data_IF_380647368706
#
_entry.id   IF_380647368706
#
_cell.length_a   1.000
_cell.length_b   1.000
_cell.length_c   1.000
_cell.angle_alpha   90.00
_cell.angle_beta   90.00
_cell.angle_gamma   90.00
#
_symmetry.space_group_name_H-M   'P 1'
#
loop_
_entity.id
_entity.type
_entity.pdbx_description
1 polymer ?
#
# COMPACT_ATOMS: atom_id res chain seq x y z
N UNK A 1 -6.89 22.42 17.79
CA UNK A 1 -5.93 21.24 17.58
C UNK A 1 -4.89 21.23 16.27
N UNK A 2 -6.06 21.68 15.06
CA UNK A 2 -4.36 21.83 13.86
C UNK A 2 -3.46 22.87 13.76
N UNK A 3 -3.61 24.27 15.02
CA UNK A 3 -2.37 25.26 14.50
C UNK A 3 -1.18 24.52 15.79
N UNK A 4 -1.35 23.24 16.34
CA UNK A 4 -0.50 23.17 17.01
C UNK A 4 0.79 22.35 16.62
N UNK A 5 2.09 23.31 16.79
CA UNK A 5 3.54 22.67 16.08
C UNK A 5 4.21 21.77 17.09
N UNK A 6 5.52 21.27 15.83
CA UNK A 6 6.52 20.61 17.02
C UNK A 6 7.22 20.81 18.18
N UNK A 7 6.95 20.54 19.13
CA UNK A 7 8.12 20.82 20.31
C UNK A 7 7.78 22.17 21.25
N UNK A 8 6.52 22.58 21.39
CA UNK A 8 5.99 23.16 21.55
C UNK A 8 5.41 23.25 23.43
N UNK A 9 5.71 23.83 23.99
CA UNK A 9 5.80 23.95 25.54
C UNK A 9 5.03 25.21 26.09
N UNK A 10 4.12 24.53 27.70
CA UNK A 10 3.46 25.00 28.53
C UNK A 10 1.91 25.43 27.56
N UNK A 11 1.30 24.33 26.78
CA UNK A 11 0.45 24.63 25.68
C UNK A 11 -1.19 24.39 27.29
N UNK A 12 -1.63 24.79 27.11
CA UNK A 12 -3.40 24.79 27.51
C UNK A 12 -4.40 24.92 26.21
N UNK A 13 -5.25 23.67 26.39
CA UNK A 13 -6.04 23.05 25.43
C UNK A 13 -7.67 22.68 26.11
N UNK A 14 -8.26 22.98 25.43
CA UNK A 14 -9.65 22.33 25.81
C UNK A 14 -9.88 21.14 24.83
N UNK A 15 -10.22 20.28 25.08
CA UNK A 15 -10.55 19.17 24.27
C UNK A 15 -11.29 18.06 25.07
N UNK A 16 -11.93 17.02 24.27
CA UNK A 16 -12.56 15.86 24.39
C UNK A 16 -11.66 14.80 24.18
N UNK A 17 -11.59 13.82 25.09
CA UNK A 17 -11.18 12.44 25.24
C UNK A 17 -11.59 11.17 24.21
N UNK A 18 -11.21 11.05 23.40
CA UNK A 18 -11.83 10.13 22.45
C UNK A 18 -11.59 8.77 22.61
N UNK A 19 -10.78 7.98 23.48
CA UNK A 19 -10.34 7.00 23.88
C UNK A 19 -8.71 7.05 24.92
N UNK A 20 -8.70 6.10 25.63
CA UNK A 20 -7.70 6.13 26.41
C UNK A 20 -7.29 4.61 26.75
N UNK A 21 -6.00 3.93 26.67
CA UNK A 21 -5.54 3.30 26.87
C UNK A 21 -4.66 3.10 27.72
N UNK A 22 -4.13 1.75 28.66
CA UNK A 22 -3.25 2.15 29.33
C UNK A 22 -1.88 0.33 29.08
N UNK A 23 -0.53 0.94 29.41
CA UNK A 23 0.35 0.13 29.09
C UNK A 23 1.41 0.46 29.79
N UNK A 24 2.20 -0.68 30.31
CA UNK A 24 3.16 -0.90 31.24
C UNK A 24 4.90 -1.30 30.53
N UNK A 25 5.71 -0.63 31.12
CA UNK A 25 6.93 -0.31 30.47
C UNK A 25 7.97 -0.96 31.30
N UNK A 26 8.82 -1.98 31.26
CA UNK A 26 9.53 -2.55 32.43
C UNK A 26 10.88 -1.99 31.41
N UNK A 27 11.85 -1.09 32.54
CA UNK A 27 13.07 -0.59 32.33
C UNK A 27 13.87 -1.58 33.47
N UNK A 28 15.04 -0.88 33.68
CA UNK A 28 16.19 -1.18 34.54
C UNK A 28 15.81 -0.80 35.91
N UNK A 29 15.39 0.14 36.00
CA UNK A 29 14.67 1.40 37.29
C UNK A 29 13.30 1.06 37.61
N UNK A 30 12.46 -0.07 37.37
CA UNK A 30 11.17 0.12 37.50
C UNK A 30 10.09 -0.52 36.23
N UNK A 31 9.30 -0.72 36.69
CA UNK A 31 7.70 -0.98 36.12
C UNK A 31 6.99 0.64 36.07
N UNK A 32 7.30 1.26 34.74
CA UNK A 32 6.54 2.39 34.40
C UNK A 32 4.73 2.47 33.64
N UNK A 33 3.94 2.76 34.37
CA UNK A 33 2.60 2.99 33.56
C UNK A 33 2.60 4.29 33.16
N UNK A 34 1.96 4.49 31.71
CA UNK A 34 1.51 4.99 31.04
C UNK A 34 0.04 4.65 30.26
N UNK A 35 -1.00 6.16 30.33
CA UNK A 35 -2.00 6.11 29.62
C UNK A 35 -2.00 6.88 27.99
N UNK A 36 -2.15 6.15 27.30
CA UNK A 36 -2.38 7.07 25.87
C UNK A 36 -3.71 6.80 24.79
N UNK A 37 -3.89 7.32 23.80
CA UNK A 37 -4.80 7.45 22.84
C UNK A 37 -4.99 8.27 22.16
N UNK A 38 -6.57 9.25 21.91
CA UNK A 38 -6.29 10.16 20.78
C UNK A 38 -7.50 11.01 21.72
N UNK A 39 -7.42 12.18 21.59
CA UNK A 39 -7.92 13.56 21.56
C UNK A 39 -8.24 14.73 21.21
N UNK A 40 -8.98 15.40 21.10
CA UNK A 40 -9.41 16.04 20.06
C UNK A 40 -10.41 17.62 20.54
N UNK A 41 -10.52 18.43 19.37
CA UNK A 41 -11.23 19.08 19.53
C UNK A 41 -12.13 19.71 18.03
N UNK A 42 -12.69 20.34 17.59
CA UNK A 42 -13.73 21.26 16.74
C UNK A 42 -12.74 21.33 15.42
N UNK A 43 -11.29 21.52 15.92
CA UNK A 43 -10.24 21.84 14.51
C UNK A 43 -9.94 20.17 14.37
N UNK A 44 -9.25 19.10 15.15
CA UNK A 44 -8.35 18.34 14.84
C UNK A 44 -8.80 17.22 16.08
N UNK A 45 -7.94 16.21 15.55
CA UNK A 45 -7.69 15.10 16.79
C UNK A 45 -6.19 14.94 17.14
N UNK A 46 -5.53 14.49 17.92
CA UNK A 46 -4.44 14.35 18.22
C UNK A 46 -3.57 13.12 19.26
N UNK A 47 -3.10 12.25 18.85
CA UNK A 47 -2.26 11.43 19.42
C UNK A 47 -1.79 11.71 21.18
N UNK A 48 -2.00 11.40 22.19
CA UNK A 48 -1.45 11.81 23.48
C UNK A 48 -0.70 10.50 24.24
N UNK A 49 0.43 10.86 25.19
CA UNK A 49 0.94 9.91 26.17
C UNK A 49 1.30 11.13 27.56
N UNK A 50 0.07 9.96 28.70
CA UNK A 50 0.44 10.76 29.97
C UNK A 50 0.92 9.67 31.09
N UNK A 51 1.99 9.79 31.35
CA UNK A 51 2.88 9.89 32.60
C UNK A 51 2.37 10.17 33.72
N UNK A 52 1.56 11.26 33.93
CA UNK A 52 0.63 11.15 34.85
C UNK A 52 -0.65 11.54 34.28
N UNK A 53 -2.03 10.64 34.67
CA UNK A 53 -3.14 10.82 34.47
C UNK A 53 -4.35 10.55 35.30
N UNK A 54 -4.91 11.11 35.22
CA UNK A 54 -6.48 10.46 36.21
C UNK A 54 -7.03 9.44 35.64
N UNK A 55 -6.87 8.83 36.48
CA UNK A 55 -7.96 7.68 36.40
C UNK A 55 -9.58 7.52 36.27
N UNK A 56 -9.83 8.44 36.76
CA UNK A 56 -11.25 8.99 36.71
C UNK A 56 -11.56 9.63 35.35
N UNK A 57 -10.82 9.76 34.55
CA UNK A 57 -11.07 10.38 33.32
C UNK A 57 -11.38 8.93 32.45
N UNK A 58 -12.59 9.54 31.97
CA UNK A 58 -13.02 8.15 30.00
C UNK A 58 -13.32 9.02 29.41
N UNK A 59 -13.41 7.65 28.54
CA UNK A 59 -13.64 8.05 26.93
C UNK A 59 -15.04 8.86 26.82
N UNK A 60 -15.22 10.34 25.87
CA UNK A 60 -16.25 11.18 26.08
C UNK A 60 -15.99 11.99 26.93
N UNK A 61 -15.09 12.13 28.27
CA UNK A 61 -15.16 13.56 28.53
C UNK A 61 -14.09 14.87 28.16
N UNK A 62 -14.86 16.04 28.75
CA UNK A 62 -14.46 17.30 27.73
C UNK A 62 -13.37 17.73 29.05
N UNK A 63 -12.25 17.92 28.89
CA UNK A 63 -11.20 18.52 29.38
C UNK A 63 -10.51 20.01 29.37
N UNK A 64 -10.06 20.18 30.37
CA UNK A 64 -9.07 21.70 30.11
C UNK A 64 -7.60 21.21 30.53
N UNK A 65 -6.56 20.74 30.02
CA UNK A 65 -5.18 20.51 29.98
C UNK A 65 -4.84 21.39 29.62
N UNK A 66 -3.75 21.50 31.01
CA UNK A 66 -2.34 22.61 31.04
C UNK A 66 -1.35 22.02 31.24
N UNK A 67 -0.21 23.24 31.03
CA UNK A 67 1.34 22.86 31.11
C UNK A 67 1.62 21.35 30.53
N UNK A 68 1.19 20.93 29.16
CA UNK A 68 1.01 20.35 28.15
C UNK A 68 2.48 20.64 27.13
N UNK A 69 2.92 19.30 27.04
CA UNK A 69 3.98 20.01 25.40
C UNK A 69 3.12 18.92 24.21
N UNK A 70 4.13 19.09 23.44
CA UNK A 70 4.01 18.49 22.21
C UNK A 70 5.61 17.88 21.94
N UNK A 71 5.62 16.70 21.54
CA UNK A 71 7.10 16.36 20.88
C UNK A 71 7.05 15.24 19.89
N UNK A 72 7.31 15.01 19.07
CA UNK A 72 7.46 13.85 17.47
C UNK A 72 8.11 12.68 18.30
N UNK A 73 7.12 11.53 17.96
CA UNK A 73 7.29 10.46 18.34
C UNK A 73 7.27 9.47 16.71
N UNK A 74 8.32 8.84 16.48
CA UNK A 74 8.03 7.96 15.38
C UNK A 74 7.88 8.99 14.17
N UNK A 75 8.02 9.81 14.15
CA UNK A 75 7.18 10.72 12.59
C UNK A 75 5.91 11.28 13.26
N UNK A 76 5.82 11.13 14.11
CA UNK A 76 4.16 11.62 14.67
C UNK A 76 3.94 12.19 15.82
N UNK A 77 3.26 13.76 15.62
CA UNK A 77 3.16 14.70 16.42
C UNK A 77 2.46 14.06 17.61
N UNK A 78 2.58 14.06 19.04
CA UNK A 78 2.31 13.94 19.97
C UNK A 78 1.91 14.58 21.27
N UNK A 79 0.98 14.89 22.00
CA UNK A 79 0.91 15.83 22.87
C UNK A 79 1.03 15.11 24.32
N UNK A 80 1.79 15.59 25.08
CA UNK A 80 2.26 14.68 26.11
C UNK A 80 1.99 15.59 27.18
N UNK A 81 1.49 14.41 28.87
CA UNK A 81 1.23 14.82 29.72
C UNK A 81 1.98 14.32 30.83
N UNK A 82 2.62 15.47 31.58
CA UNK A 82 3.79 14.75 32.88
C UNK A 82 3.24 15.12 34.23
N UNK A 83 3.80 15.01 34.82
CA UNK A 83 3.90 15.32 36.58
C UNK A 83 3.40 17.01 36.71
N UNK A 84 3.38 17.89 35.79
CA UNK A 84 3.21 18.96 35.47
C UNK A 84 2.06 20.05 34.85
N UNK A 85 1.93 18.84 34.25
CA UNK A 85 0.39 18.91 33.69
C UNK A 85 -1.01 18.95 34.37
N UNK A 86 -1.68 19.74 34.45
CA UNK A 86 -3.14 19.33 34.73
C UNK A 86 -3.90 19.12 34.10
N UNK A 87 -5.30 18.18 34.12
CA UNK A 87 -6.15 17.69 34.29
C UNK A 87 -7.29 18.19 34.49
N UNK A 88 -8.50 18.82 34.18
CA UNK A 88 -9.62 19.74 34.67
C UNK A 88 -10.26 19.04 33.81
N UNK A 89 -11.47 18.68 34.44
CA UNK A 89 -12.46 17.62 33.83
C UNK A 89 -13.49 19.27 33.60
N UNK A 90 -14.35 19.14 32.69
CA UNK A 90 -15.50 19.92 32.52
C UNK A 90 -16.88 18.91 32.19
N UNK A 91 -17.38 18.38 33.28
CA UNK A 91 -18.48 17.53 33.21
C UNK A 91 -19.70 18.14 31.98
N UNK A 92 -20.35 19.38 32.23
CA UNK A 92 -21.40 19.67 31.80
C UNK A 92 -21.13 20.13 30.29
N UNK A 93 -19.84 20.03 29.83
CA UNK A 93 -19.29 20.41 28.61
C UNK A 93 -19.66 19.82 27.67
N UNK A 94 -20.59 20.03 26.48
CA UNK A 94 -20.57 19.36 24.87
C UNK A 94 -19.56 19.25 24.11
N UNK A 95 -18.83 19.02 23.20
CA UNK A 95 -17.93 19.18 22.24
C UNK A 95 -17.35 17.68 21.58
N UNK A 96 -17.94 18.90 20.15
CA UNK A 96 -17.90 18.29 19.25
C UNK A 96 -16.57 17.62 18.34
N UNK A 97 -16.18 16.64 18.48
CA UNK A 97 -14.54 16.65 17.64
C UNK A 97 -14.49 16.21 16.40
N UNK A 98 -13.70 17.38 15.53
CA UNK A 98 -13.43 16.73 14.03
C UNK A 98 -12.32 16.18 14.07
N UNK A 99 -12.71 14.35 13.51
CA UNK A 99 -10.97 13.50 13.47
C UNK A 99 -10.66 14.02 12.18
N UNK A 100 -9.17 14.69 12.33
CA UNK A 100 -8.34 14.65 11.27
C UNK A 100 -7.59 13.26 10.98
N UNK A 101 -6.70 13.59 9.85
CA UNK A 101 -6.38 12.10 9.41
C UNK A 101 -5.28 12.54 8.61
N UNK A 102 -4.07 11.69 8.64
CA UNK A 102 -2.49 12.40 8.74
C UNK A 102 -2.96 12.03 6.85
N UNK A 103 -2.71 13.28 5.87
CA UNK A 103 -2.63 13.03 4.50
C UNK A 103 -1.09 12.88 4.03
N UNK A 104 -1.33 11.61 3.01
CA UNK A 104 -0.23 10.84 2.95
C UNK A 104 -0.46 10.53 1.42
N UNK A 105 0.52 10.26 0.59
CA UNK A 105 0.91 10.34 -0.83
C UNK A 105 0.59 8.67 -0.83
N UNK A 106 0.23 7.92 -1.97
CA UNK A 106 0.29 6.62 -2.44
C UNK A 106 1.45 6.01 -2.00
N UNK A 107 2.34 6.50 -2.49
CA UNK A 107 3.83 5.59 -2.09
C UNK A 107 4.51 5.55 -0.47
N UNK A 108 3.52 6.19 -0.12
CA UNK A 108 3.88 6.56 1.16
C UNK A 108 3.24 5.69 2.52
N UNK A 109 2.27 5.04 1.88
CA UNK A 109 0.93 4.33 3.07
C UNK A 109 1.81 3.38 3.26
N UNK A 110 1.55 3.25 4.33
CA UNK A 110 1.98 2.11 5.64
C UNK A 110 1.11 2.15 6.60
N UNK A 111 1.19 0.63 6.79
CA UNK A 111 -0.24 -0.11 8.02
C UNK A 111 0.45 0.67 9.01
N UNK A 112 1.46 1.48 9.63
CA UNK A 112 2.11 2.44 11.09
C UNK A 112 1.11 3.28 11.14
N UNK A 113 0.35 3.86 10.15
CA UNK A 113 -0.54 5.03 10.06
C UNK A 113 -1.91 4.03 9.54
N UNK A 114 -2.74 4.01 10.52
CA UNK A 114 -4.18 2.91 10.02
C UNK A 114 -4.87 3.44 9.33
N UNK A 115 -5.14 5.13 9.78
CA UNK A 115 -6.09 5.69 9.05
C UNK A 115 -5.29 6.92 8.39
N UNK A 116 -5.79 7.19 7.30
CA UNK A 116 -5.29 8.44 6.55
C UNK A 116 -6.28 8.83 5.56
N UNK A 117 -6.00 10.30 5.39
CA UNK A 117 -6.46 11.28 4.03
C UNK A 117 -5.08 10.65 2.68
N UNK A 118 -6.21 10.73 2.04
CA UNK A 118 -5.73 10.34 0.08
C UNK A 118 -6.51 10.89 -0.64
N UNK A 119 -5.43 11.33 -1.52
CA UNK A 119 -5.99 11.81 -3.07
C UNK A 119 -5.95 11.31 -3.93
N UNK A 120 -6.75 11.00 -4.92
CA UNK A 120 -6.37 10.48 -6.28
C UNK A 120 -7.58 9.99 -7.03
N UNK A 121 -7.17 9.82 -8.16
CA UNK A 121 -8.11 9.28 -9.27
C UNK A 121 -8.83 8.05 -9.13
N UNK A 122 -10.09 7.45 -8.85
CA UNK A 122 -10.52 5.80 -9.07
C UNK A 122 -10.57 5.12 -10.16
N UNK A 123 -10.14 4.02 -10.52
CA UNK A 123 -10.62 3.33 -11.52
C UNK A 123 -10.75 1.73 -11.52
N UNK A 124 -11.13 1.17 -12.59
CA UNK A 124 -11.32 0.03 -12.44
C UNK A 124 -12.28 -0.65 -11.25
N UNK A 125 -13.99 -0.03 -11.56
CA UNK A 125 -14.62 -0.52 -10.16
C UNK A 125 -15.67 -1.27 -10.67
N UNK A 126 -15.48 -2.18 -9.73
CA UNK A 126 -16.34 -3.39 -9.98
C UNK A 126 -16.62 -3.69 -8.11
N UNK A 127 -17.88 -4.72 -8.61
CA UNK A 127 -18.84 -4.97 -7.18
C UNK A 127 -18.62 -6.51 -7.50
N UNK A 128 -18.79 -6.72 -6.13
CA UNK A 128 -18.81 -8.28 -5.71
C UNK A 128 -20.03 -8.55 -4.31
N UNK A 129 -20.93 -9.12 -4.24
CA UNK A 129 -22.61 -9.60 -3.51
C UNK A 129 -21.49 -10.55 -2.20
N UNK A 130 -21.73 -10.31 -0.89
CA UNK A 130 -21.52 -11.66 0.33
C UNK A 130 -21.87 -11.74 1.33
N UNK A 131 -22.74 -12.63 1.56
CA UNK A 131 -23.24 -12.90 2.06
C UNK A 131 -22.39 -12.79 3.50
N UNK A 132 -23.02 -12.38 4.90
CA UNK A 132 -22.82 -12.14 6.01
C UNK A 132 -23.55 -11.71 7.17
N UNK A 133 -23.75 -12.55 7.93
CA UNK A 133 -24.43 -13.00 9.17
C UNK A 133 -26.02 -12.88 8.56
N UNK A 134 -26.04 -13.51 7.77
CA UNK A 134 -27.73 -13.92 6.71
C UNK A 134 -28.34 -12.87 6.06
N UNK A 135 -27.28 -11.62 6.01
CA UNK A 135 -27.50 -10.69 5.07
C UNK A 135 -26.60 -10.21 3.73
N UNK A 136 -26.97 -10.08 2.51
CA UNK A 136 -26.43 -9.48 1.35
C UNK A 136 -25.71 -8.34 1.53
N UNK A 137 -24.21 -8.10 1.36
CA UNK A 137 -23.92 -7.14 1.21
C UNK A 137 -23.57 -6.59 0.14
N UNK A 138 -23.17 -5.50 -0.30
CA UNK A 138 -22.68 -5.33 -1.76
C UNK A 138 -21.04 -4.79 -1.35
N UNK A 139 -19.71 -4.94 -1.75
CA UNK A 139 -18.22 -4.56 -1.75
C UNK A 139 -18.06 -4.20 -2.92
N UNK A 140 -17.59 -2.96 -3.51
CA UNK A 140 -16.72 -2.43 -4.65
C UNK A 140 -15.53 -2.62 -3.99
N UNK A 141 -14.79 -3.04 -5.09
CA UNK A 141 -13.39 -2.74 -5.78
C UNK A 141 -13.08 -2.08 -6.48
N UNK A 142 -12.24 -1.41 -6.48
CA UNK A 142 -11.61 -0.39 -7.54
C UNK A 142 -9.66 -0.09 -7.02
N UNK A 143 -9.24 0.44 -8.23
CA UNK A 143 -7.67 1.31 -7.90
C UNK A 143 -7.81 2.80 -7.68
N UNK A 144 -7.17 3.67 -6.80
CA UNK A 144 -7.07 4.50 -6.76
C UNK A 144 -5.59 4.96 -6.93
N UNK A 145 -5.43 6.08 -7.54
CA UNK A 145 -4.28 6.47 -8.09
C UNK A 145 -4.02 8.17 -8.60
N UNK A 146 -2.60 8.33 -7.68
CA UNK A 146 -2.10 9.63 -7.30
C UNK A 146 -0.68 9.52 -8.64
N UNK A 147 0.02 11.02 -8.33
CA UNK A 147 1.11 10.87 -9.00
C UNK A 147 2.00 9.97 -8.50
N UNK A 148 2.10 9.51 -7.35
CA UNK A 148 2.67 8.63 -6.82
C UNK A 148 3.20 7.13 -6.80
N UNK A 149 1.82 6.45 -7.49
CA UNK A 149 1.30 5.34 -6.97
C UNK A 149 0.02 5.02 -7.27
N UNK A 150 -0.16 3.75 -7.21
CA UNK A 150 -1.59 3.24 -7.52
C UNK A 150 -2.17 2.11 -6.20
N UNK A 151 -2.83 2.17 -5.44
CA UNK A 151 -3.06 1.32 -4.32
C UNK A 151 -4.92 1.08 -4.61
N UNK A 152 -4.82 -0.63 -4.30
CA UNK A 152 -6.17 -0.85 -4.16
C UNK A 152 -7.75 0.01 -3.24
N UNK A 153 -8.41 -0.06 -3.54
CA UNK A 153 -9.53 0.75 -2.41
C UNK A 153 -10.76 -0.60 -2.54
N UNK A 154 -11.23 -0.80 -1.09
CA UNK A 154 -12.27 -1.69 -1.05
C UNK A 154 -13.33 -0.92 -0.30
N UNK A 155 -14.67 -0.60 -1.01
CA UNK A 155 -15.54 -0.13 -0.30
C UNK A 155 -17.06 -1.41 -0.22
N UNK A 156 -17.27 -0.75 1.38
CA UNK A 156 -18.35 -2.01 2.13
C UNK A 156 -19.70 -0.58 1.71
N UNK A 157 -20.34 -1.40 1.24
CA UNK A 157 -21.54 -0.55 0.98
C UNK A 157 -21.98 0.80 0.20
N UNK A 158 -21.16 0.85 0.11
CA UNK A 158 -20.73 1.96 -0.65
C UNK A 158 -20.17 2.19 -1.83
N UNK A 159 -20.32 2.52 -2.99
CA UNK A 159 -20.06 2.74 -4.57
C UNK A 159 -18.86 3.69 -4.44
N UNK A 160 -17.73 3.53 -5.31
CA UNK A 160 -16.90 4.46 -5.09
C UNK A 160 -17.07 4.88 -6.66
N UNK A 161 -16.85 6.18 -6.95
CA UNK A 161 -17.06 7.10 -8.51
C UNK A 161 -15.92 7.24 -9.21
N UNK A 162 -15.78 6.60 -10.54
CA UNK A 162 -15.42 6.05 -11.40
C UNK A 162 -14.27 7.25 -12.08
N UNK A 163 -13.25 7.76 -12.42
CA UNK A 163 -13.11 8.33 -13.55
C UNK A 163 -12.90 9.51 -12.71
N UNK A 164 -13.35 10.31 -11.67
CA UNK A 164 -13.04 11.13 -10.95
C UNK A 164 -12.30 11.44 -9.74
N UNK A 165 -11.97 12.60 -9.80
CA UNK A 165 -10.80 13.20 -8.41
C UNK A 165 -11.53 12.57 -7.29
N UNK A 166 -10.70 12.65 -6.38
CA UNK A 166 -11.65 11.82 -4.79
C UNK A 166 -10.47 12.59 -3.77
N UNK A 167 -11.18 12.80 -2.47
CA UNK A 167 -10.32 13.38 -1.23
C UNK A 167 -11.03 12.09 -0.53
N UNK A 168 -10.39 11.13 -0.19
CA UNK A 168 -10.90 10.04 0.76
C UNK A 168 -10.69 10.00 2.15
N UNK A 169 -11.04 10.40 3.08
CA UNK A 169 -10.90 10.82 4.61
C UNK A 169 -10.58 9.91 5.76
N UNK A 170 -10.02 9.16 6.12
CA UNK A 170 -10.12 8.40 7.39
C UNK A 170 -10.10 6.90 6.59
N UNK A 171 -9.70 6.61 5.39
CA UNK A 171 -9.19 5.66 4.64
C UNK A 171 -8.73 4.45 5.39
N UNK A 172 -8.82 3.74 6.00
CA UNK A 172 -8.06 2.17 6.82
C UNK A 172 -7.02 1.70 6.07
N UNK A 173 -5.73 1.74 6.38
CA UNK A 173 -4.79 0.89 5.41
C UNK A 173 -4.76 -0.08 6.47
N UNK A 174 -4.35 -1.15 5.36
CA UNK A 174 -4.55 -2.35 5.91
C UNK A 174 -3.21 -3.34 4.82
N UNK A 175 -2.89 -4.44 4.75
CA UNK A 175 -1.70 -5.42 4.36
C UNK A 175 -2.41 -6.74 3.82
N UNK A 176 -2.16 -7.24 3.01
CA UNK A 176 -2.65 -8.56 2.26
C UNK A 176 -1.48 -8.85 1.61
N UNK A 177 -1.02 -10.08 2.05
CA UNK A 177 -0.02 -10.76 1.06
C UNK A 177 0.99 -9.74 0.79
N UNK A 178 1.53 -8.74 1.44
CA UNK A 178 2.56 -7.85 0.78
C UNK A 178 2.24 -6.63 0.37
N UNK A 179 0.76 -6.57 0.03
CA UNK A 179 0.80 -5.30 -0.69
C UNK A 179 -0.75 -4.54 0.11
N UNK A 180 -0.05 -3.64 0.15
CA UNK A 180 -1.11 -2.32 0.80
C UNK A 180 -2.36 -2.01 0.34
N UNK A 181 -3.38 -1.85 0.99
CA UNK A 181 -4.51 -1.90 0.55
C UNK A 181 -5.12 -0.47 1.14
N UNK A 182 -6.20 0.11 0.47
CA UNK A 182 -7.34 1.01 1.72
C UNK A 182 -8.82 0.24 1.53
N UNK A 183 -9.39 0.52 2.73
CA UNK A 183 -10.64 0.70 3.05
C UNK A 183 -11.27 1.66 3.00
N UNK A 184 -12.79 1.94 2.94
CA UNK A 184 -13.65 2.77 3.35
C UNK A 184 -14.58 2.18 3.93
N UNK A 185 -15.11 2.17 5.34
CA UNK A 185 -16.03 2.34 5.96
C UNK A 185 -16.68 3.72 5.91
N UNK A 186 -18.24 3.11 7.14
CA UNK A 186 -19.00 4.23 7.15
C UNK A 186 -18.47 5.46 7.71
N UNK A 187 -17.59 5.61 8.71
CA UNK A 187 -17.12 6.65 9.17
C UNK A 187 -15.96 7.33 8.20
N UNK A 188 -15.55 6.54 6.78
CA UNK A 188 -14.78 7.26 6.12
C UNK A 188 -15.47 8.56 5.27
N UNK A 189 -15.10 9.64 5.10
CA UNK A 189 -15.90 10.56 3.89
C UNK A 189 -15.08 10.53 2.84
N UNK A 190 -15.51 10.40 1.73
CA UNK A 190 -15.39 10.46 0.12
C UNK A 190 -15.99 11.79 -0.66
N UNK A 191 -15.42 12.60 -0.66
CA UNK A 191 -15.37 14.07 -1.22
C UNK A 191 -14.69 13.85 -2.51
N UNK A 192 -15.26 14.69 -3.66
CA UNK A 192 -14.77 15.09 -5.20
C UNK A 192 -13.69 15.86 -4.75
N UNK A 193 -12.77 16.13 -5.81
CA UNK A 193 -11.67 16.64 -5.25
C UNK A 193 -10.82 16.98 -7.06
N UNK A 194 -10.57 18.43 -7.76
CA UNK A 194 -10.03 18.29 -8.50
C UNK A 194 -8.33 18.03 -8.37
N UNK A 195 -7.93 16.59 -8.64
CA UNK A 195 -6.97 16.39 -8.84
C UNK A 195 -6.65 16.29 -10.50
N UNK A 196 -5.00 16.46 -10.75
CA UNK A 196 -4.78 16.00 -12.12
C UNK A 196 -4.68 14.18 -12.29
N UNK A 197 -4.75 14.07 -13.46
CA UNK A 197 -4.42 12.67 -13.86
C UNK A 197 -3.23 12.37 -13.55
N UNK A 198 -3.53 11.03 -12.89
CA UNK A 198 -1.84 10.46 -12.82
C UNK A 198 -1.08 10.23 -14.27
N UNK A 199 0.13 10.30 -13.89
CA UNK A 199 1.25 10.28 -15.21
C UNK A 199 0.98 8.76 -15.57
N UNK A 200 1.27 8.42 -16.80
CA UNK A 200 0.93 7.43 -17.56
C UNK A 200 2.22 6.42 -16.80
N UNK A 201 3.88 6.58 -17.25
CA UNK A 201 4.40 5.74 -16.10
C UNK A 201 5.21 6.06 -15.26
N UNK A 202 5.93 5.85 -14.33
CA UNK A 202 5.58 6.21 -13.07
C UNK A 202 7.20 5.78 -12.88
N UNK A 203 8.29 6.65 -13.31
CA UNK A 203 9.60 5.89 -13.32
C UNK A 203 10.04 6.31 -11.85
N UNK A 204 10.43 5.39 -10.97
CA UNK A 204 11.52 5.43 -10.02
C UNK A 204 12.84 4.98 -10.28
N UNK A 205 14.04 5.14 -9.48
CA UNK A 205 14.36 4.72 -9.08
C UNK A 205 14.33 3.77 -7.85
N UNK A 206 15.13 2.23 -7.75
CA UNK A 206 14.85 1.67 -6.83
C UNK A 206 15.08 1.49 -5.66
N UNK A 207 16.09 2.81 -5.01
CA UNK A 207 16.21 3.24 -3.94
C UNK A 207 15.14 4.05 -3.05
N UNK A 208 14.43 4.59 -4.06
CA UNK A 208 13.03 5.81 -3.85
C UNK A 208 12.27 4.81 -2.91
N UNK A 209 11.89 3.59 -3.25
CA UNK A 209 10.64 2.90 -2.46
C UNK A 209 10.94 2.34 -1.32
N UNK A 210 10.52 2.42 -0.49
CA UNK A 210 10.48 1.84 0.81
C UNK A 210 9.38 1.38 1.09
N UNK A 211 8.65 1.40 0.32
CA UNK A 211 7.33 0.73 1.06
C UNK A 211 6.35 -0.01 -0.26
N UNK A 212 5.50 -0.64 0.10
CA UNK A 212 4.58 -1.86 -0.88
C UNK A 212 4.08 -0.74 -1.58
N UNK A 213 4.12 -0.39 -3.30
CA UNK A 213 3.01 0.82 -3.96
C UNK A 213 2.43 -0.12 -5.32
N UNK A 214 1.40 -0.01 -6.02
CA UNK A 214 1.34 -0.64 -7.13
C UNK A 214 1.17 1.04 -7.97
N UNK A 215 1.41 0.01 -9.58
CA UNK A 215 1.58 0.88 -10.49
C UNK A 215 2.97 1.73 -10.85
N UNK A 216 3.97 0.85 -10.41
CA UNK A 216 5.11 1.81 -10.70
C UNK A 216 5.77 1.36 -11.89
N UNK A 217 7.15 1.65 -12.08
CA UNK A 217 7.84 1.46 -13.52
C UNK A 217 9.24 1.43 -13.21
N UNK A 218 10.01 0.63 -13.31
CA UNK A 218 11.69 0.49 -13.31
C UNK A 218 12.18 0.41 -14.22
N UNK A 219 13.25 1.68 -14.94
CA UNK A 219 14.38 1.22 -15.97
C UNK A 219 15.99 0.84 -15.33
N UNK A 220 16.04 -0.23 -16.16
CA UNK A 220 17.42 -1.16 -15.53
C UNK A 220 17.59 -2.06 -16.59
N UNK A 221 18.47 -2.81 -16.05
CA UNK A 221 19.50 -4.33 -16.51
C UNK A 221 19.09 -5.51 -15.86
N UNK A 222 18.60 -6.60 -16.49
CA UNK A 222 18.50 -7.51 -15.90
C UNK A 222 19.53 -8.87 -15.93
N UNK A 223 19.54 -8.80 -14.68
CA UNK A 223 21.32 -9.16 -14.42
C UNK A 223 21.07 -10.69 -14.05
N UNK A 224 20.07 -11.28 -14.10
CA UNK A 224 19.82 -12.39 -13.66
C UNK A 224 18.81 -13.52 -13.45
N UNK A 225 18.82 -14.38 -14.28
CA UNK A 225 17.46 -15.01 -14.41
C UNK A 225 17.49 -16.47 -13.84
N UNK A 226 16.68 -16.90 -13.02
CA UNK A 226 16.28 -17.89 -12.08
C UNK A 226 15.39 -19.09 -12.70
N UNK A 227 16.33 -20.42 -12.15
CA UNK A 227 16.22 -21.26 -12.83
C UNK A 227 14.70 -21.92 -13.03
N UNK A 228 14.03 -21.51 -11.77
CA UNK A 228 12.41 -21.83 -11.95
C UNK A 228 11.77 -20.71 -12.92
N UNK A 229 12.21 -20.21 -13.51
CA UNK A 229 11.35 -19.34 -15.00
C UNK A 229 11.34 -20.67 -16.28
N UNK A 230 10.59 -20.24 -17.03
CA UNK A 230 10.04 -20.99 -18.33
C UNK A 230 8.56 -21.60 -18.04
N UNK A 231 8.66 -22.81 -18.73
CA UNK A 231 7.08 -23.48 -18.98
C UNK A 231 6.53 -24.01 -17.43
N UNK A 232 5.64 -23.56 -17.05
CA UNK A 232 5.04 -24.06 -16.11
C UNK A 232 3.94 -25.28 -16.50
N UNK A 233 3.19 -26.00 -16.33
CA UNK A 233 2.04 -27.04 -16.08
C UNK A 233 1.01 -26.75 -15.05
N UNK A 234 0.19 -26.31 -15.21
CA UNK A 234 -1.08 -25.76 -14.50
C UNK A 234 -2.06 -26.89 -14.51
N UNK A 235 -3.20 -27.08 -13.64
CA UNK A 235 -4.38 -28.07 -14.09
C UNK A 235 -5.15 -27.29 -14.08
N UNK A 236 -6.31 -27.56 -15.69
CA UNK A 236 -7.09 -26.70 -16.27
C UNK A 236 -8.24 -26.29 -15.32
N UNK A 237 -8.62 -26.92 -14.19
CA UNK A 237 -9.63 -26.92 -13.36
C UNK A 237 -9.14 -25.94 -12.01
N UNK A 238 -8.40 -26.36 -11.77
CA UNK A 238 -8.00 -25.51 -10.20
C UNK A 238 -6.54 -24.28 -10.31
N UNK A 239 -5.99 -24.44 -11.81
CA UNK A 239 -4.88 -23.59 -11.54
C UNK A 239 -3.75 -23.72 -11.06
N UNK A 240 -3.20 -25.17 -10.38
CA UNK A 240 -2.40 -25.26 -9.33
C UNK A 240 -1.29 -25.15 -10.41
N UNK A 241 -0.36 -25.18 -9.87
CA UNK A 241 1.38 -25.74 -10.51
C UNK A 241 1.38 -27.46 -10.00
N UNK A 242 1.39 -28.23 -11.23
CA UNK A 242 1.52 -29.45 -11.27
C UNK A 242 3.35 -29.58 -12.04
N UNK A 243 3.51 -30.50 -11.21
CA UNK A 243 5.18 -31.17 -12.02
C UNK A 243 4.87 -32.13 -12.88
N UNK A 244 3.79 -33.10 -12.74
CA UNK A 244 3.44 -34.30 -13.54
C UNK A 244 2.20 -33.70 -14.25
N UNK A 245 2.10 -34.70 -15.52
CA UNK A 245 0.97 -34.28 -16.16
C UNK A 245 -0.61 -34.39 -15.44
N UNK A 246 -0.53 -34.85 -13.84
CA UNK A 246 -1.65 -35.48 -13.39
C UNK A 246 -1.75 -34.37 -12.05
N UNK A 247 -2.65 -33.71 -12.09
CA UNK A 247 -3.26 -32.71 -10.70
C UNK A 247 -3.32 -33.72 -9.43
N UNK A 248 -3.31 -33.59 -8.47
CA UNK A 248 -3.48 -34.23 -6.87
C UNK A 248 -4.98 -34.33 -6.94
N UNK A 249 -5.37 -33.43 -6.99
CA UNK A 249 -7.11 -32.95 -6.59
C UNK A 249 -7.47 -32.94 -7.85
N UNK A 250 -7.32 -32.77 -8.77
CA UNK A 250 -8.20 -33.65 -10.40
C UNK A 250 -7.51 -34.41 -11.43
N UNK A 251 -7.29 -35.91 -10.80
CA UNK A 251 -6.68 -36.67 -11.78
C UNK A 251 -6.79 -36.73 -13.35
N UNK A 252 -8.03 -36.49 -13.49
CA UNK A 252 -8.65 -37.23 -15.10
C UNK A 252 -9.12 -35.24 -15.65
N UNK A 253 -8.67 -33.96 -15.22
CA UNK A 253 -8.09 -32.54 -15.96
C UNK A 253 -7.31 -32.67 -16.33
N UNK A 254 -6.92 -32.18 -17.82
CA UNK A 254 -6.27 -31.96 -18.88
C UNK A 254 -4.87 -30.78 -17.84
N UNK A 255 -3.73 -30.60 -18.54
CA UNK A 255 -3.02 -29.68 -18.11
C UNK A 255 -3.44 -28.78 -19.31
N UNK A 256 -2.49 -27.78 -18.23
CA UNK A 256 -2.51 -26.51 -19.99
C UNK A 256 -0.75 -25.61 -19.43
N UNK A 257 -0.90 -25.39 -20.44
CA UNK A 257 1.10 -24.57 -20.57
C UNK A 257 0.93 -22.95 -19.69
N UNK A 258 1.67 -22.87 -19.25
CA UNK A 258 1.93 -21.21 -18.37
C UNK A 258 2.80 -21.08 -18.47
N UNK A 259 3.17 -19.46 -18.67
CA UNK A 259 4.77 -19.04 -18.25
C UNK A 259 5.14 -18.50 -17.06
N UNK A 260 6.64 -18.37 -16.74
CA UNK A 260 6.81 -17.85 -15.48
C UNK A 260 8.19 -17.61 -15.31
N UNK A 261 8.44 -16.34 -15.22
CA UNK A 261 9.90 -15.31 -15.41
C UNK A 261 10.17 -14.93 -13.17
N UNK A 262 11.29 -15.80 -13.33
CA UNK A 262 11.92 -15.04 -12.08
C UNK A 262 13.32 -14.45 -12.17
N UNK A 263 13.43 -13.25 -12.21
CA UNK A 263 14.82 -12.22 -12.60
C UNK A 263 14.81 -11.43 -11.42
N UNK A 264 16.49 -11.04 -11.82
CA UNK A 264 16.83 -9.67 -11.22
C UNK A 264 16.53 -8.26 -11.67
N UNK A 265 16.29 -7.06 -11.20
CA UNK A 265 16.25 -5.94 -12.02
C UNK A 265 17.66 -4.81 -11.66
N UNK A 266 18.59 -4.59 -11.95
CA UNK A 266 19.42 -3.49 -11.40
C UNK A 266 18.92 -2.16 -12.07
N UNK A 267 19.16 -1.01 -11.71
CA UNK A 267 19.38 0.48 -12.05
C UNK A 267 20.44 1.03 -12.09
N UNK A 268 20.76 0.50 -11.15
CA UNK A 268 22.51 1.10 -10.51
C UNK A 268 22.03 1.62 -9.13
N UNK A 269 20.78 2.19 -8.66
CA UNK A 269 20.65 2.47 -7.53
C UNK A 269 20.26 1.49 -6.19
N UNK A 270 20.05 0.31 -6.83
CA UNK A 270 19.86 -1.28 -6.33
C UNK A 270 19.40 -2.01 -7.02
N UNK A 271 19.18 -3.31 -6.36
CA UNK A 271 18.47 -4.07 -7.32
C UNK A 271 17.34 -4.92 -6.41
N UNK A 272 16.30 -5.19 -7.94
CA UNK A 272 14.55 -6.16 -6.68
C UNK A 272 14.69 -7.37 -7.81
N UNK A 273 14.04 -8.25 -6.87
CA UNK A 273 13.45 -9.53 -7.11
C UNK A 273 12.54 -9.20 -8.08
N UNK A 274 12.05 -10.15 -9.15
CA UNK A 274 10.81 -9.73 -10.44
C UNK A 274 9.82 -10.94 -10.48
N UNK A 275 9.00 -10.88 -10.47
CA UNK A 275 8.07 -12.30 -11.48
C UNK A 275 7.33 -11.53 -12.19
N UNK A 276 7.28 -12.19 -13.26
CA UNK A 276 6.42 -12.22 -14.76
C UNK A 276 5.37 -12.83 -14.76
N UNK A 277 4.40 -12.95 -15.20
CA UNK A 277 3.37 -14.25 -15.82
C UNK A 277 3.35 -13.93 -17.23
N UNK A 278 2.40 -14.71 -17.84
CA UNK A 278 2.09 -15.03 -18.92
C UNK A 278 2.03 -14.10 -19.80
N UNK A 279 0.93 -12.96 -19.87
CA UNK A 279 0.61 -11.66 -20.14
C UNK A 279 1.88 -10.91 -20.75
N UNK A 280 2.72 -10.68 -19.62
CA UNK A 280 3.73 -10.51 -20.51
C UNK A 280 4.95 -10.48 -20.70
N UNK A 281 5.28 -12.26 -20.42
CA UNK A 281 6.34 -12.97 -21.35
C UNK A 281 5.58 -13.07 -22.66
N UNK A 282 4.32 -13.12 -22.98
CA UNK A 282 4.05 -13.82 -24.67
C UNK A 282 3.61 -12.70 -24.84
N UNK A 283 3.98 -11.35 -24.67
CA UNK A 283 4.07 -9.99 -25.97
C UNK A 283 5.72 -9.76 -25.86
N UNK A 284 6.62 -10.13 -25.00
CA UNK A 284 7.92 -10.06 -25.16
C UNK A 284 8.41 -11.25 -26.30
N UNK A 285 8.26 -12.02 -25.74
CA UNK A 285 8.43 -13.70 -26.55
C UNK A 285 7.92 -13.48 -27.97
N UNK A 286 6.67 -12.64 -28.03
CA UNK A 286 6.00 -13.01 -29.60
C UNK A 286 5.11 -14.58 -29.72
N UNK A 287 4.66 -14.20 -28.20
CA UNK A 287 4.12 -15.84 -28.54
C UNK A 287 2.56 -15.60 -28.34
N UNK A 288 1.54 -16.74 -28.92
CA UNK A 288 -0.07 -16.15 -29.12
C UNK A 288 -0.70 -17.20 -28.35
N UNK A 289 -1.81 -17.28 -27.46
CA UNK A 289 -2.73 -17.86 -26.55
C UNK A 289 -2.41 -19.63 -27.55
N UNK A 290 -2.54 -19.72 -28.35
CA UNK A 290 -2.52 -21.04 -29.39
C UNK A 290 -0.68 -21.37 -28.89
N UNK A 291 0.14 -21.10 -28.86
CA UNK A 291 1.08 -21.40 -28.66
C UNK A 291 1.43 -22.28 -27.41
N UNK A 292 0.43 -21.82 -26.20
CA UNK A 292 0.64 -22.38 -24.90
C UNK A 292 -0.29 -23.55 -24.53
N UNK A 293 -0.85 -24.05 -25.46
CA UNK A 293 -1.87 -25.02 -26.16
C UNK A 293 -0.97 -26.28 -26.04
N UNK A 294 -0.87 -27.35 -25.02
CA UNK A 294 -0.52 -29.13 -25.09
C UNK A 294 -0.76 -29.66 -26.22
N UNK A 295 -1.96 -29.53 -27.00
CA UNK A 295 -2.76 -30.15 -27.88
C UNK A 295 -2.41 -30.29 -29.65
N UNK A 296 -1.85 -28.65 -29.44
CA UNK A 296 -1.37 -27.64 -30.78
C UNK A 296 0.35 -27.40 -30.22
N UNK A 297 1.10 -27.63 -29.34
CA UNK A 297 2.07 -27.05 -29.17
C UNK A 297 2.67 -28.24 -28.60
N UNK A 298 4.47 -28.03 -28.90
CA UNK A 298 5.50 -29.84 -28.50
C UNK A 298 6.49 -28.52 -27.81
N UNK A 299 6.07 -27.60 -27.23
CA UNK A 299 6.99 -26.99 -26.14
C UNK A 299 7.86 -27.56 -24.94
N UNK A 300 8.96 -27.21 -25.09
CA UNK A 300 9.64 -27.82 -23.76
C UNK A 300 9.97 -26.82 -22.48
N UNK A 301 9.95 -27.17 -21.60
CA UNK A 301 10.67 -26.45 -20.53
C UNK A 301 12.34 -25.68 -20.67
N UNK A 302 13.30 -26.49 -21.60
CA UNK A 302 14.35 -26.08 -21.75
C UNK A 302 14.35 -24.89 -23.19
N UNK A 303 13.46 -25.27 -24.23
CA UNK A 303 13.70 -24.43 -25.11
C UNK A 303 12.97 -22.90 -24.65
N UNK A 304 11.97 -22.81 -23.82
CA UNK A 304 11.17 -22.01 -23.17
C UNK A 304 11.94 -21.05 -22.56
N UNK A 305 12.67 -22.05 -22.24
CA UNK A 305 14.02 -21.05 -21.04
C UNK A 305 14.56 -20.84 -21.46
N UNK A 306 15.12 -20.83 -22.57
CA UNK A 306 16.42 -20.76 -23.24
C UNK A 306 15.80 -19.23 -24.25
N UNK A 307 14.18 -19.23 -24.96
CA UNK A 307 14.42 -18.29 -25.42
C UNK A 307 13.99 -17.32 -24.31
N UNK A 308 12.94 -17.14 -23.27
CA UNK A 308 13.22 -16.22 -21.66
C UNK A 308 14.67 -15.81 -21.70
N UNK A 309 15.67 -17.02 -21.52
CA UNK A 309 16.98 -16.22 -21.44
C UNK A 309 17.60 -15.64 -22.08
N UNK A 310 17.50 -15.51 -23.87
CA UNK A 310 18.19 -14.91 -24.51
C UNK A 310 17.14 -13.39 -24.64
N UNK A 311 16.44 -13.38 -24.50
CA UNK A 311 15.32 -11.99 -24.52
C UNK A 311 15.27 -11.47 -23.19
N UNK A 312 15.96 -11.67 -21.93
CA UNK A 312 15.84 -11.00 -21.05
C UNK A 312 17.00 -10.74 -20.32
N UNK A 313 17.94 -11.64 -20.33
CA UNK A 313 19.26 -11.45 -19.56
C UNK A 313 20.28 -10.80 -20.07
N UNK A 314 20.57 -10.24 -19.26
CA UNK A 314 21.78 -9.02 -19.70
C UNK A 314 21.01 -7.92 -20.95
N UNK A 315 20.30 -7.18 -20.79
CA UNK A 315 18.99 -6.13 -21.50
C UNK A 315 18.78 -5.53 -21.35
N UNK A 316 18.59 -3.91 -21.09
CA UNK A 316 17.84 -2.92 -20.53
C UNK A 316 16.53 -3.13 -20.63
N UNK A 317 15.61 -3.05 -19.79
CA UNK A 317 14.47 -2.67 -19.84
C UNK A 317 13.52 -1.56 -18.91
N UNK A 318 12.11 -1.46 -19.34
CA UNK A 318 11.30 -1.23 -18.29
C UNK A 318 10.33 -1.91 -17.70
N UNK A 319 10.45 -2.15 -16.59
CA UNK A 319 9.41 -3.07 -16.31
C UNK A 319 8.13 -2.25 -15.01
N UNK A 320 6.82 -2.65 -15.49
CA UNK A 320 6.09 -1.93 -14.76
C UNK A 320 5.10 -2.83 -14.10
N UNK A 321 4.70 -2.52 -12.61
CA UNK A 321 4.17 -3.77 -12.01
C UNK A 321 3.88 -2.87 -10.74
N UNK A 322 3.37 -3.91 -9.45
CA UNK A 322 3.25 -3.63 -8.29
C UNK A 322 4.48 -4.14 -7.24
N UNK A 323 4.52 -3.18 -6.52
CA UNK A 323 5.83 -3.91 -5.26
C UNK A 323 5.02 -4.59 -4.51
N UNK A 324 5.78 -5.29 -4.20
CA UNK A 324 4.86 -5.97 -2.53
C UNK A 324 5.76 -6.59 -1.58
N UNK A 325 5.63 -6.95 -0.28
CA UNK A 325 6.40 -7.23 0.72
C UNK A 325 6.57 -8.93 0.76
N UNK A 326 7.89 -9.13 0.69
CA UNK A 326 7.89 -10.33 0.78
C UNK A 326 8.96 -11.03 2.03
N UNK A 327 9.42 -12.11 2.15
CA UNK A 327 10.49 -12.66 3.35
C UNK A 327 11.55 -11.94 2.82
N UNK A 328 12.29 -12.05 1.58
CA UNK A 328 13.21 -11.27 1.96
C UNK A 328 13.45 -9.97 0.86
N UNK A 329 12.11 -9.16 1.69
CA UNK A 329 12.31 -7.56 1.34
C UNK A 329 11.14 -7.04 0.10
N UNK A 330 11.38 -6.36 -0.57
CA UNK A 330 10.70 -5.47 -1.57
C UNK A 330 11.13 -6.34 -2.95
N UNK A 331 9.35 -7.01 -3.58
CA UNK A 331 9.34 -7.65 -4.73
C UNK A 331 8.35 -7.01 -5.36
N UNK A 332 9.10 -6.68 -6.85
CA UNK A 332 7.99 -6.16 -8.05
C UNK A 332 7.42 -7.36 -8.75
N UNK A 333 5.86 -7.23 -8.51
CA UNK A 333 5.19 -8.39 -9.76
C UNK A 333 4.91 -7.35 -11.00
N UNK A 334 5.56 -7.94 -11.74
CA UNK A 334 5.40 -7.32 -13.38
C UNK A 334 4.28 -7.55 -14.35
N UNK A 335 3.83 -6.54 -14.41
CA UNK A 335 2.43 -6.46 -15.41
C UNK A 335 2.85 -6.37 -16.95
N UNK A 336 3.90 -5.47 -16.88
CA UNK A 336 4.56 -5.31 -18.31
C UNK A 336 6.24 -5.16 -18.42
N UNK A 337 6.71 -5.80 -19.72
CA UNK A 337 7.69 -5.54 -20.18
C UNK A 337 8.28 -5.11 -21.20
N UNK A 338 8.84 -4.08 -21.69
CA UNK A 338 8.85 -2.97 -22.59
C UNK A 338 10.21 -2.82 -23.13
N UNK A 339 10.85 -3.19 -24.03
CA UNK A 339 12.18 -2.59 -24.08
C UNK A 339 12.39 -1.11 -24.30
N UNK A 340 13.73 -1.10 -23.98
CA UNK A 340 13.54 0.89 -23.98
C UNK A 340 13.75 1.11 -25.22
N UNK A 341 12.92 2.03 -25.90
CA UNK A 341 12.94 2.64 -27.15
C UNK A 341 13.86 4.32 -27.49
N UNK A 342 14.27 4.57 -28.52
CA UNK A 342 14.67 5.83 -28.52
C UNK A 342 14.10 7.10 -27.56
N UNK A 343 12.98 6.93 -27.77
CA UNK A 343 12.16 7.73 -27.49
C UNK A 343 12.46 7.92 -25.48
N UNK A 344 11.61 6.67 -25.26
CA UNK A 344 12.46 6.58 -23.68
C UNK A 344 13.74 7.47 -22.88
N UNK A 345 15.05 6.97 -24.06
CA UNK A 345 15.79 7.41 -23.93
C UNK A 345 15.98 8.88 -24.15
N UNK A 346 15.65 9.91 -24.96
CA UNK A 346 15.29 10.99 -24.93
C UNK A 346 14.53 11.32 -23.77
N UNK A 347 13.61 10.89 -23.22
CA UNK A 347 13.02 11.00 -22.02
C UNK A 347 13.69 11.33 -20.97
N UNK A 348 14.55 9.87 -20.62
CA UNK A 348 15.69 10.02 -19.48
C UNK A 348 16.62 11.00 -19.55
N UNK A 349 17.36 11.52 -20.83
CA UNK A 349 18.21 12.62 -20.51
C UNK A 349 17.78 13.60 -20.26
N UNK A 350 15.78 14.48 -20.95
CA UNK A 350 15.79 15.24 -20.62
C UNK A 350 15.15 15.00 -18.77
N UNK A 351 14.84 14.45 -18.05
CA UNK A 351 14.84 14.45 -16.60
C UNK A 351 16.12 14.50 -15.88
N UNK A 352 17.21 13.89 -16.53
CA UNK A 352 18.43 14.29 -15.84
C UNK A 352 19.36 15.37 -16.14
N UNK A 353 18.77 15.96 -17.24
CA UNK A 353 19.35 17.40 -17.27
C UNK A 353 18.52 18.44 -16.75
N UNK A 354 17.02 18.52 -15.88
CA UNK A 354 16.17 19.38 -14.88
C UNK A 354 17.04 18.65 -13.63
N UNK A 355 17.60 17.50 -13.06
CA UNK A 355 17.90 17.23 -12.04
C UNK A 355 19.52 17.99 -11.61
N UNK A 356 20.14 17.98 -12.45
CA UNK A 356 21.38 18.90 -12.78
C UNK A 356 21.28 20.41 -12.32
#
# INVERSE_FOLDING_TARGET
MEEIKGEEKNLSLKIKLINVEKRTTKSDKGENVYHYGLLGDETGTMFFTAWSFNPNVQAGDVLELKNCYTKEFNGTLRLYLDNRSEIILLPEEKMEVKRSFKEAKIKDLSTRDPYVTVQGIISDVRSREYERDGETRKVYFGDIADETGKVRVSSFGRSLPEGTGVKIEGAKVSEYKGRIRISVNEKTKIGEVNVAPPPGRRLYNISDLGSPVGGVSFSGFIISLGEKSGLRLRCSECRKTIEDVRCPDHPSAPFIYDLFAYFTLSDGTGYIQCTSGREALMKLLGMQESDLDPASSSLTKREVYSSIRKELHGKPFILEGDLAEGNNGLSLRVSDISRISRDDVKSFIREMEVEL
#
